data_IF_626048902491
#
_entry.id   IF_626048902491
#
_cell.length_a   1.000
_cell.length_b   1.000
_cell.length_c   1.000
_cell.angle_alpha   90.00
_cell.angle_beta   90.00
_cell.angle_gamma   90.00
#
_symmetry.space_group_name_H-M   'P 1'
#
loop_
_entity.id
_entity.type
_entity.pdbx_description
1 polymer ?
#
# COMPACT_ATOMS: atom_id res chain seq x y z
N UNK A 1 14.28 6.38 -7.21
CA UNK A 1 13.59 6.55 -5.99
C UNK A 1 12.37 7.34 -6.71
N UNK A 2 11.19 7.13 -6.71
CA UNK A 2 10.24 7.54 -6.54
C UNK A 2 9.67 8.19 -5.39
N UNK A 3 9.66 9.52 -5.20
CA UNK A 3 9.42 10.30 -4.41
C UNK A 3 8.21 11.42 -4.37
N UNK A 4 6.97 11.16 -3.74
CA UNK A 4 5.76 11.79 -3.62
C UNK A 4 6.32 13.17 -3.07
N UNK A 5 6.49 14.36 -3.24
CA UNK A 5 6.19 15.56 -2.35
C UNK A 5 5.42 16.93 -2.58
N UNK A 6 5.21 17.16 -1.37
CA UNK A 6 4.89 18.52 -1.72
C UNK A 6 2.90 18.76 -1.48
N UNK A 7 3.01 19.22 -2.84
CA UNK A 7 1.13 19.76 -3.15
C UNK A 7 0.42 18.31 -3.60
N UNK A 8 1.56 17.65 -4.38
CA UNK A 8 0.82 16.40 -5.00
C UNK A 8 0.78 15.18 -3.56
N UNK A 9 1.19 15.09 -2.45
CA UNK A 9 0.70 13.79 -1.25
C UNK A 9 -0.37 15.13 -1.08
N UNK A 10 -0.10 16.37 -0.87
CA UNK A 10 -1.60 16.85 -0.30
C UNK A 10 -2.94 16.54 -0.93
N UNK A 11 -2.97 16.72 -1.74
CA UNK A 11 -4.07 16.20 -3.07
C UNK A 11 -4.23 14.82 -3.32
N UNK A 12 -3.40 14.15 -3.35
CA UNK A 12 -3.49 12.89 -3.30
C UNK A 12 -4.36 12.67 -1.74
N UNK A 13 -3.38 12.72 -1.03
CA UNK A 13 -4.59 12.57 0.12
C UNK A 13 -6.14 13.17 0.48
N UNK A 14 -6.35 14.17 -0.10
CA UNK A 14 -7.57 14.43 -0.38
C UNK A 14 -8.50 13.61 -0.98
N UNK A 15 -7.76 13.47 -2.08
CA UNK A 15 -8.97 12.04 -2.99
C UNK A 15 -8.86 10.76 -2.07
N UNK A 16 -7.49 10.43 -1.80
CA UNK A 16 -7.88 9.13 -0.48
C UNK A 16 -9.06 9.27 0.63
N UNK A 17 -9.29 9.97 1.27
CA UNK A 17 -10.16 11.06 2.14
C UNK A 17 -11.93 10.97 1.51
N UNK A 18 -11.66 11.39 -0.24
CA UNK A 18 -12.76 11.46 -1.10
C UNK A 18 -13.47 10.37 -1.35
N UNK A 19 -12.92 9.51 -1.38
CA UNK A 19 -12.95 7.69 -1.74
C UNK A 19 -12.97 7.06 -0.76
N UNK A 20 -12.85 7.71 0.49
CA UNK A 20 -13.07 6.48 1.51
C UNK A 20 -11.60 5.48 1.38
N UNK A 21 -11.14 5.48 1.19
CA UNK A 21 -9.85 4.38 1.19
C UNK A 21 -8.66 5.19 1.31
N UNK A 22 -7.62 4.11 1.95
CA UNK A 22 -6.82 4.10 2.36
C UNK A 22 -5.60 4.71 1.14
N UNK A 23 -4.40 5.65 1.65
CA UNK A 23 -3.51 5.87 0.64
C UNK A 23 -2.94 4.61 -0.20
N UNK A 24 -2.86 3.67 1.11
CA UNK A 24 -2.01 2.12 0.76
C UNK A 24 -3.20 1.36 -0.64
N UNK A 25 -4.44 1.43 -0.80
CA UNK A 25 -5.20 0.96 -1.34
C UNK A 25 -4.95 1.55 -2.95
N UNK A 26 -5.15 3.02 -2.75
CA UNK A 26 -5.32 4.11 -3.94
C UNK A 26 -3.92 3.56 -4.90
N UNK A 27 -2.37 3.59 -4.18
CA UNK A 27 -1.31 3.28 -4.70
C UNK A 27 -1.66 1.85 -5.02
N UNK A 28 -1.65 0.81 -4.18
CA UNK A 28 -1.83 -0.91 -4.88
C UNK A 28 -2.67 -0.79 -6.35
N UNK A 29 -4.05 -0.01 -6.38
CA UNK A 29 -4.74 -0.15 -7.54
C UNK A 29 -3.68 0.62 -8.66
N UNK A 30 -2.88 1.38 -8.46
CA UNK A 30 -2.17 2.60 -9.49
C UNK A 30 -0.87 1.32 -9.78
N UNK A 31 -0.33 1.08 -9.32
CA UNK A 31 0.28 -0.44 -9.26
C UNK A 31 -0.04 -1.32 -9.90
N UNK A 32 -1.36 -2.19 -9.60
CA UNK A 32 -1.94 -3.49 -10.10
C UNK A 32 -1.90 -2.20 -11.34
N UNK A 33 -2.77 -1.26 -11.82
CA UNK A 33 -3.06 -0.97 -13.62
C UNK A 33 -1.55 -0.61 -14.42
N UNK A 34 -0.71 -0.24 -13.58
CA UNK A 34 0.90 -0.04 -14.43
C UNK A 34 1.06 -1.77 -14.35
N UNK A 35 1.15 -2.53 -13.73
CA UNK A 35 1.69 -4.09 -14.16
C UNK A 35 0.50 -4.17 -14.85
N UNK A 36 -0.61 -4.13 -15.56
CA UNK A 36 -1.47 -4.95 -16.31
C UNK A 36 -1.22 -4.20 -17.36
N UNK A 37 -0.60 -2.85 -17.77
CA UNK A 37 -0.54 -2.29 -18.91
C UNK A 37 1.01 -2.91 -19.40
N UNK A 38 1.50 -3.06 -18.59
CA UNK A 38 3.08 -3.94 -19.24
C UNK A 38 3.18 -5.07 -19.28
N UNK A 39 2.26 -6.10 -18.58
CA UNK A 39 2.28 -7.20 -18.81
C UNK A 39 0.91 -7.70 -19.76
N UNK A 40 0.05 -6.90 -20.38
CA UNK A 40 -1.17 -6.71 -20.53
C UNK A 40 -2.33 -8.52 -20.02
N UNK A 41 -1.75 -8.39 -19.06
CA UNK A 41 -2.70 -8.96 -18.21
C UNK A 41 -3.55 -8.71 -17.26
N UNK A 42 -4.50 -8.97 -16.58
CA UNK A 42 -5.49 -8.72 -16.00
C UNK A 42 -5.62 -9.19 -14.75
N UNK A 43 -5.17 -10.21 -14.20
CA UNK A 43 -4.95 -10.89 -13.29
C UNK A 43 -3.30 -11.37 -12.66
N UNK A 44 -3.13 -9.85 -11.90
CA UNK A 44 -1.97 -10.12 -11.37
C UNK A 44 -1.74 -10.04 -9.67
N UNK A 45 -1.04 -11.04 -8.94
CA UNK A 45 -1.16 -11.32 -7.79
C UNK A 45 -0.13 -10.14 -7.19
N UNK A 46 0.04 -9.09 -6.53
CA UNK A 46 0.72 -8.92 -5.46
C UNK A 46 1.00 -9.00 -3.69
N UNK A 47 2.06 -9.43 -3.60
CA UNK A 47 2.09 -9.76 -2.09
C UNK A 47 2.11 -8.16 -1.34
N UNK A 48 1.53 -8.34 -0.52
CA UNK A 48 1.91 -7.26 0.54
C UNK A 48 2.16 -7.18 1.91
N UNK A 49 3.32 -7.08 2.23
CA UNK A 49 3.75 -7.53 3.81
C UNK A 49 3.05 -6.38 4.64
N UNK A 50 2.06 -7.42 5.69
CA UNK A 50 1.45 -6.70 6.75
C UNK A 50 2.15 -6.80 8.59
N UNK A 51 2.33 -6.16 8.73
CA UNK A 51 2.71 -5.50 9.97
C UNK A 51 2.61 -7.14 10.88
N UNK A 52 1.58 -7.30 10.97
CA UNK A 52 1.13 -8.58 12.04
C UNK A 52 1.22 -8.38 13.44
N UNK A 53 1.40 -7.11 13.73
CA UNK A 53 1.47 -6.78 15.51
C UNK A 53 -0.56 -6.24 15.76
N UNK A 54 -1.30 -7.84 15.64
CA UNK A 54 -2.65 -7.60 16.41
C UNK A 54 -2.84 -7.18 17.65
N UNK A 55 -1.89 -7.60 18.33
CA UNK A 55 -1.85 -6.93 20.10
C UNK A 55 -1.05 -5.92 20.53
N UNK A 56 -1.61 -4.65 20.92
CA UNK A 56 -1.20 -3.37 21.67
C UNK A 56 0.58 -4.22 22.27
N UNK A 57 0.72 -4.93 22.99
CA UNK A 57 1.45 -5.60 24.25
C UNK A 57 3.14 -6.35 22.82
N UNK A 58 2.50 -6.05 21.74
CA UNK A 58 3.77 -6.56 21.09
C UNK A 58 4.19 -5.31 19.72
N UNK A 59 3.57 -4.04 19.97
CA UNK A 59 4.53 -2.87 19.55
C UNK A 59 5.83 -2.55 20.01
N UNK A 60 6.28 -2.99 20.73
CA UNK A 60 7.14 -2.27 21.62
C UNK A 60 8.52 -3.64 21.28
N UNK A 61 8.44 -5.08 21.27
CA UNK A 61 8.98 -5.86 21.24
C UNK A 61 10.25 -5.69 20.13
N UNK A 62 11.33 -5.43 20.34
CA UNK A 62 12.02 -5.51 19.15
C UNK A 62 12.34 -7.08 18.72
N UNK A 63 12.41 -7.34 17.27
CA UNK A 63 11.93 -8.71 16.15
C UNK A 63 11.32 -8.48 15.17
N UNK A 64 10.96 -9.49 14.23
CA UNK A 64 10.60 -10.08 13.14
C UNK A 64 9.17 -10.66 12.78
N UNK A 65 8.26 -9.33 12.98
CA UNK A 65 6.98 -10.04 13.39
C UNK A 65 5.90 -9.90 11.44
N UNK A 66 6.95 -10.22 10.96
CA UNK A 66 6.39 -8.98 9.47
C UNK A 66 5.43 -10.38 8.91
N UNK A 67 4.45 -10.64 8.79
CA UNK A 67 3.53 -11.51 8.06
C UNK A 67 3.86 -10.86 6.78
N UNK A 68 3.91 -11.88 5.79
CA UNK A 68 3.65 -11.94 4.05
C UNK A 68 2.65 -12.85 4.38
N UNK A 69 1.63 -12.06 3.77
CA UNK A 69 0.09 -12.89 3.26
C UNK A 69 0.49 -12.64 1.52
N UNK A 70 -0.41 -13.80 1.08
CA UNK A 70 0.29 -13.99 -0.60
C UNK A 70 -0.80 -13.17 -1.60
#
# INVERSE_FOLDING_TARGET
PLVIEGEWLTNLKKACEQLDVSVYMFLLGIMNILLAKYTRNEDIIVGTSFSGRFHPDLNHVIGSFINTLP
#
